data_IF_821726008408
#
_entry.id   IF_821726008408
#
_cell.length_a   1.000
_cell.length_b   1.000
_cell.length_c   1.000
_cell.angle_alpha   90.00
_cell.angle_beta   90.00
_cell.angle_gamma   90.00
#
_symmetry.space_group_name_H-M   'P 1'
#
loop_
_entity.id
_entity.type
_entity.pdbx_description
1 polymer ?
#
# COMPACT_ATOMS: atom_id res chain seq x y z
N UNK A 1 14.05 11.84 -10.69
CA UNK A 1 14.40 11.65 -11.91
C UNK A 1 13.16 11.79 -12.87
N UNK A 2 13.31 13.26 -13.65
CA UNK A 2 12.30 13.50 -14.88
C UNK A 2 12.25 12.49 -16.17
N UNK A 3 11.17 12.28 -16.30
CA UNK A 3 10.74 11.32 -17.44
C UNK A 3 11.14 12.39 -19.28
N UNK A 4 11.60 11.87 -19.60
CA UNK A 4 11.65 12.54 -21.24
C UNK A 4 10.24 12.92 -21.98
N UNK A 5 9.85 13.65 -22.37
CA UNK A 5 8.83 14.07 -22.75
C UNK A 5 8.12 13.23 -24.26
N UNK A 6 10.56 12.89 -24.84
CA UNK A 6 10.27 12.92 -26.13
C UNK A 6 9.93 11.28 -26.30
N UNK A 7 10.42 10.54 -25.42
CA UNK A 7 10.16 9.21 -25.26
C UNK A 7 8.94 8.52 -24.71
N UNK A 8 8.82 9.31 -23.36
CA UNK A 8 7.75 8.91 -22.78
C UNK A 8 6.05 9.35 -22.81
N UNK A 9 5.29 8.24 -23.23
CA UNK A 9 3.69 8.13 -23.89
C UNK A 9 3.26 8.48 -22.45
N UNK A 10 3.74 8.43 -21.42
CA UNK A 10 2.59 8.63 -19.88
C UNK A 10 1.96 9.38 -19.61
N UNK A 11 2.39 11.32 -20.09
CA UNK A 11 1.05 12.10 -20.30
C UNK A 11 0.17 12.32 -21.18
N UNK A 12 0.51 11.38 -22.95
CA UNK A 12 -0.83 11.43 -23.54
C UNK A 12 -1.78 10.15 -23.09
N UNK A 13 -0.86 8.46 -22.47
CA UNK A 13 -1.52 7.39 -22.05
C UNK A 13 -2.55 8.16 -20.93
N UNK A 14 -2.32 8.95 -19.65
CA UNK A 14 -2.88 9.27 -18.79
C UNK A 14 -4.28 10.06 -19.14
N UNK A 15 -3.55 11.14 -19.93
CA UNK A 15 -5.21 11.51 -20.63
C UNK A 15 -5.95 11.09 -21.41
N UNK A 16 -5.37 9.96 -22.13
CA UNK A 16 -6.71 9.06 -22.88
C UNK A 16 -7.01 8.42 -22.18
N UNK A 17 -7.02 7.91 -20.53
CA UNK A 17 -7.44 6.82 -19.61
C UNK A 17 -8.32 7.68 -19.21
N UNK A 18 -8.18 9.10 -18.33
CA UNK A 18 -8.84 10.03 -17.95
C UNK A 18 -10.25 10.22 -18.57
N UNK A 19 -10.30 10.41 -20.06
CA UNK A 19 -10.93 10.71 -20.75
C UNK A 19 -11.61 9.42 -20.95
N UNK A 20 -11.62 8.10 -20.76
CA UNK A 20 -11.81 6.70 -21.23
C UNK A 20 -12.97 6.86 -20.27
N UNK A 21 -11.89 7.00 -18.57
CA UNK A 21 -13.29 7.18 -17.36
C UNK A 21 -14.00 7.70 -17.32
N UNK A 22 -13.86 9.10 -18.04
CA UNK A 22 -15.19 9.80 -17.90
C UNK A 22 -15.80 10.03 -18.72
N UNK A 23 -15.77 9.51 -20.17
CA UNK A 23 -17.05 9.42 -20.88
C UNK A 23 -18.32 8.62 -20.31
N UNK A 24 -18.30 7.56 -19.13
CA UNK A 24 -19.16 6.84 -19.16
C UNK A 24 -18.67 6.58 -17.29
N UNK A 25 -19.71 6.60 -16.40
CA UNK A 25 -19.57 6.00 -15.24
C UNK A 25 -18.73 4.29 -15.49
N UNK A 26 -20.17 3.69 -15.93
CA UNK A 26 -19.28 2.15 -16.44
C UNK A 26 -17.71 2.34 -16.90
N UNK A 27 -17.56 2.62 -17.32
CA UNK A 27 -15.70 2.73 -17.52
C UNK A 27 -15.34 2.95 -16.89
N UNK A 28 -15.67 3.14 -15.14
CA UNK A 28 -14.66 3.34 -13.97
C UNK A 28 -14.46 1.89 -13.80
N UNK A 29 -15.51 1.70 -13.28
CA UNK A 29 -15.49 -0.12 -13.05
C UNK A 29 -14.86 -1.23 -13.88
N UNK A 30 -14.46 -1.12 -15.42
CA UNK A 30 -13.51 -1.84 -16.13
C UNK A 30 -12.31 -1.70 -16.00
N UNK A 31 -11.50 -0.41 -15.17
CA UNK A 31 -10.18 -0.27 -15.50
C UNK A 31 -9.96 -0.54 -14.03
N UNK A 32 -8.91 -1.90 -13.63
CA UNK A 32 -8.18 -2.09 -12.59
C UNK A 32 -6.91 -2.21 -12.70
N UNK A 33 -6.58 -1.27 -11.70
CA UNK A 33 -4.59 -1.32 -11.90
C UNK A 33 -3.91 -3.08 -11.26
N UNK A 34 -4.86 -3.73 -10.66
CA UNK A 34 -4.86 -5.29 -10.41
C UNK A 34 -5.24 -5.79 -11.04
N UNK A 35 -5.85 -5.99 -12.51
CA UNK A 35 -6.32 -6.61 -13.08
C UNK A 35 -6.00 -8.14 -13.42
N UNK A 36 -4.54 -8.03 -13.74
CA UNK A 36 -3.37 -9.01 -14.34
C UNK A 36 -2.18 -9.29 -13.48
N UNK A 37 -3.03 -9.10 -12.13
CA UNK A 37 -2.18 -10.47 -11.39
C UNK A 37 -2.53 -11.54 -10.93
N UNK A 38 -1.54 -11.97 -10.47
CA UNK A 38 -1.85 -13.49 -9.93
C UNK A 38 -1.37 -13.57 -8.78
N UNK A 39 -2.56 -13.19 -7.53
CA UNK A 39 -2.37 -12.92 -6.41
C UNK A 39 -1.71 -14.36 -6.02
N UNK A 40 -1.18 -15.72 -6.26
CA UNK A 40 -0.64 -16.57 -5.65
C UNK A 40 0.70 -16.12 -5.68
N UNK A 41 1.53 -15.23 -6.78
CA UNK A 41 2.74 -15.14 -6.62
C UNK A 41 3.59 -13.72 -6.96
N UNK A 42 2.52 -12.32 -7.40
CA UNK A 42 2.14 -10.97 -7.49
C UNK A 42 1.71 -10.81 -5.99
N UNK A 43 2.54 -9.34 -5.88
CA UNK A 43 2.31 -8.68 -4.26
C UNK A 43 1.73 -7.47 -5.14
N UNK A 44 1.28 -6.83 -4.05
CA UNK A 44 0.26 -5.46 -4.33
C UNK A 44 1.00 -4.78 -2.92
N UNK A 45 1.58 -4.24 -3.23
CA UNK A 45 2.26 -3.34 -2.20
C UNK A 45 2.10 -1.68 -2.15
N UNK A 46 1.16 -0.87 -0.94
CA UNK A 46 1.37 0.60 -1.23
C UNK A 46 1.96 1.09 -0.01
N UNK A 47 2.89 1.54 0.14
CA UNK A 47 3.63 2.51 0.86
C UNK A 47 2.96 3.54 1.77
N UNK A 48 2.62 4.22 2.47
CA UNK A 48 2.93 5.04 3.43
C UNK A 48 3.48 5.31 4.53
N UNK A 49 4.73 4.96 4.68
CA UNK A 49 6.25 5.18 4.86
C UNK A 49 6.59 7.40 5.03
N UNK A 50 6.23 8.02 4.30
CA UNK A 50 6.49 9.32 3.57
C UNK A 50 5.17 10.30 4.20
N UNK A 51 4.25 9.80 4.66
CA UNK A 51 2.88 10.28 5.10
C UNK A 51 3.28 10.70 6.26
N UNK A 52 3.08 11.81 6.89
CA UNK A 52 3.47 12.69 8.10
C UNK A 52 2.31 12.07 9.06
N UNK A 53 1.84 11.23 9.42
CA UNK A 53 0.47 11.30 10.07
C UNK A 53 0.92 11.45 11.85
N UNK A 54 2.18 10.61 11.82
CA UNK A 54 2.58 10.91 13.44
C UNK A 54 3.15 12.11 14.02
N UNK A 55 2.96 13.63 12.78
CA UNK A 55 3.62 14.59 13.10
C UNK A 55 1.94 15.73 13.32
N UNK A 56 0.49 14.84 13.26
CA UNK A 56 -0.60 15.42 13.30
C UNK A 56 -1.26 15.28 15.01
N UNK A 57 -0.76 16.59 15.48
CA UNK A 57 -1.05 16.99 16.63
C UNK A 57 -3.09 17.59 16.93
N UNK A 58 -3.51 18.32 16.04
CA UNK A 58 -4.76 18.21 16.20
C UNK A 58 -5.73 19.47 17.27
N UNK A 59 -4.33 19.70 17.91
CA UNK A 59 -4.43 20.63 18.67
C UNK A 59 -5.51 20.34 19.89
N UNK A 60 -5.34 18.71 20.21
CA UNK A 60 -6.74 18.28 21.27
C UNK A 60 -6.26 18.58 22.92
N UNK A 61 -4.57 18.94 23.03
CA UNK A 61 -3.92 18.67 23.98
C UNK A 61 -3.83 17.38 24.59
N UNK A 62 -3.83 16.45 23.58
CA UNK A 62 -3.73 14.96 23.95
C UNK A 62 -2.06 14.68 23.35
N UNK A 63 -1.29 15.43 22.87
CA UNK A 63 0.22 15.03 21.90
C UNK A 63 -0.40 14.76 20.75
N UNK A 64 0.77 14.28 19.95
CA UNK A 64 0.95 13.22 18.68
C UNK A 64 0.79 11.83 19.16
N UNK A 65 -0.21 11.21 17.90
CA UNK A 65 -0.22 10.22 17.87
C UNK A 65 0.81 9.12 18.25
N UNK A 66 0.42 8.35 19.34
CA UNK A 66 1.44 7.11 19.27
C UNK A 66 0.98 5.98 18.69
N UNK A 67 0.41 5.74 17.81
CA UNK A 67 -0.01 4.41 16.58
C UNK A 67 -0.79 5.10 15.63
N UNK A 68 -0.53 5.34 14.49
CA UNK A 68 -1.40 5.23 13.68
C UNK A 68 -1.59 4.33 12.61
N UNK A 69 -2.97 2.81 12.20
CA UNK A 69 -3.58 2.19 12.29
C UNK A 69 -3.99 2.13 10.39
N UNK A 70 -4.11 1.07 9.79
CA UNK A 70 -5.28 0.83 8.78
C UNK A 70 -6.37 0.16 9.45
N UNK A 71 -7.64 0.27 9.30
CA UNK A 71 -8.35 -0.50 9.63
C UNK A 71 -8.32 -2.08 9.32
N UNK A 72 -8.86 -3.00 9.94
CA UNK A 72 -9.20 -4.52 8.80
C UNK A 72 -10.47 -4.40 8.41
N UNK A 73 -10.34 -5.45 7.09
CA UNK A 73 -11.01 -5.14 6.05
C UNK A 73 -10.98 -6.45 5.54
N UNK A 74 -12.05 -6.90 4.82
CA UNK A 74 -12.34 -8.31 4.14
C UNK A 74 -10.77 -8.79 3.39
N UNK A 75 -10.30 -10.06 3.62
CA UNK A 75 -9.06 -10.16 3.06
C UNK A 75 -8.66 -9.80 1.83
N UNK A 76 -7.17 -9.53 1.47
CA UNK A 76 -7.68 -9.47 0.08
C UNK A 76 -5.90 -9.87 -0.34
N UNK A 77 -5.69 -11.31 -0.53
CA UNK A 77 -4.43 -11.97 -0.86
C UNK A 77 -3.48 -11.00 -1.49
N UNK A 78 -2.78 -11.32 -1.04
CA UNK A 78 -0.92 -10.48 -1.65
C UNK A 78 -1.22 -8.99 -1.77
N UNK A 79 -2.22 -8.69 -0.51
CA UNK A 79 -2.29 -6.81 -0.95
C UNK A 79 -1.05 -6.90 0.85
N UNK A 80 -0.41 -5.70 0.54
CA UNK A 80 0.19 -4.79 1.35
C UNK A 80 0.88 -3.62 2.11
N UNK A 81 0.23 -3.43 3.22
CA UNK A 81 0.82 -1.92 3.26
C UNK A 81 1.67 -1.75 3.93
N UNK A 82 3.09 -0.32 4.03
CA UNK A 82 3.75 -0.01 4.64
C UNK A 82 2.96 1.13 5.47
N UNK A 83 2.48 0.94 6.92
CA UNK A 83 2.24 2.19 7.03
C UNK A 83 3.30 3.08 7.84
N UNK A 84 2.29 4.58 7.97
CA UNK A 84 3.29 5.63 8.23
C UNK A 84 4.43 5.40 9.15
N UNK A 85 5.58 5.88 9.00
CA UNK A 85 6.99 6.08 9.71
C UNK A 85 6.51 6.62 10.79
N UNK A 86 6.80 5.99 12.39
CA UNK A 86 6.55 6.16 13.15
C UNK A 86 8.05 7.55 14.20
N UNK A 87 7.73 7.95 14.64
CA UNK A 87 8.81 9.11 15.14
C UNK A 87 9.90 8.45 15.07
N UNK A 88 9.92 7.37 16.09
CA UNK A 88 11.34 6.54 16.67
C UNK A 88 12.17 5.78 15.02
N UNK A 89 11.19 5.98 14.09
CA UNK A 89 11.61 5.02 12.51
C UNK A 89 11.06 4.15 12.22
N UNK A 90 10.28 3.27 13.70
CA UNK A 90 9.57 2.05 13.21
C UNK A 90 8.43 2.06 12.00
N UNK A 91 8.59 1.41 11.43
CA UNK A 91 7.47 0.76 10.14
C UNK A 91 7.05 -0.51 10.40
N UNK A 92 5.59 0.19 10.87
CA UNK A 92 4.52 -1.68 10.80
C UNK A 92 4.21 -2.00 9.65
N UNK A 93 4.13 -3.15 9.31
CA UNK A 93 3.69 -3.68 7.71
C UNK A 93 2.28 -4.71 7.95
N UNK A 94 1.44 -4.04 7.03
CA UNK A 94 0.01 -5.25 7.44
C UNK A 94 0.58 -6.15 5.69
N UNK A 95 0.17 -7.09 6.14
CA UNK A 95 0.45 -8.33 5.19
C UNK A 95 -0.66 -9.42 5.22
N UNK A 96 -1.46 -9.20 4.02
CA UNK A 96 -2.17 -10.29 3.80
C UNK A 96 -1.87 -11.46 2.54
N UNK A 97 -1.56 -12.80 3.39
CA UNK A 97 -1.42 -13.93 2.39
C UNK A 97 -2.72 -14.98 2.84
N UNK A 98 -2.44 -15.71 2.09
CA UNK A 98 -3.08 -17.01 2.58
C UNK A 98 -2.77 -17.81 3.65
N UNK A 99 -3.27 -18.79 4.56
CA UNK A 99 -2.85 -18.94 5.82
C UNK A 99 -1.55 -19.70 5.73
N UNK A 100 -1.54 -20.81 4.82
CA UNK A 100 0.14 -21.61 5.08
C UNK A 100 0.98 -20.47 4.16
N UNK A 101 1.62 -19.58 3.63
CA UNK A 101 2.20 -18.70 3.35
C UNK A 101 2.44 -17.66 4.66
N UNK A 102 1.47 -17.31 5.41
CA UNK A 102 1.53 -16.13 6.87
C UNK A 102 2.23 -17.53 7.45
N UNK A 103 1.65 -18.84 7.58
CA UNK A 103 2.46 -19.69 8.70
C UNK A 103 3.88 -19.90 8.25
N UNK A 104 4.54 -20.22 7.15
CA UNK A 104 5.70 -20.16 6.71
C UNK A 104 6.52 -18.30 6.93
N UNK A 105 5.96 -17.59 6.69
CA UNK A 105 6.63 -16.21 7.20
C UNK A 105 6.88 -15.81 8.22
N UNK A 106 5.54 -16.11 9.21
CA UNK A 106 6.25 -16.13 10.87
C UNK A 106 7.42 -17.48 11.05
N UNK A 107 7.14 -17.96 10.42
CA UNK A 107 8.45 -19.41 10.59
C UNK A 107 9.58 -18.70 10.42
N UNK A 108 10.11 -18.21 9.42
CA UNK A 108 11.15 -17.82 8.60
C UNK A 108 11.93 -16.68 8.73
N UNK A 109 13.18 -17.80 9.31
CA UNK A 109 14.51 -17.21 10.22
C UNK A 109 14.79 -15.98 9.60
N UNK A 110 14.83 -15.80 8.45
CA UNK A 110 15.57 -14.40 7.88
C UNK A 110 14.79 -13.38 8.01
N UNK A 111 13.35 -13.53 7.58
CA UNK A 111 12.36 -12.07 8.32
C UNK A 111 12.21 -11.99 9.55
N UNK A 112 12.17 -12.96 10.48
CA UNK A 112 12.58 -12.90 12.25
C UNK A 112 13.85 -11.83 12.08
N UNK A 113 14.86 -12.18 11.81
CA UNK A 113 15.41 -11.09 12.19
C UNK A 113 15.18 -9.73 11.83
N UNK A 114 14.54 -9.27 10.81
CA UNK A 114 14.49 -7.56 11.08
C UNK A 114 13.01 -7.52 11.54
N UNK A 115 12.05 -8.55 11.21
CA UNK A 115 10.78 -8.11 12.17
C UNK A 115 9.78 -8.89 13.13
N UNK A 116 9.16 -7.88 13.57
CA UNK A 116 8.34 -8.77 14.70
C UNK A 116 6.83 -8.74 14.73
N UNK A 117 6.08 -9.65 14.38
CA UNK A 117 4.99 -10.04 14.21
C UNK A 117 4.51 -9.57 15.30
N UNK A 118 3.14 -8.90 15.34
CA UNK A 118 2.17 -7.89 16.19
C UNK A 118 0.93 -8.56 16.33
N UNK A 119 0.02 -9.15 14.98
CA UNK A 119 -1.32 -9.63 14.92
C UNK A 119 -1.71 -10.18 13.55
#
# INVERSE_FOLDING_TARGET
>A
MALDPATTRVAYNTRALATFMQRSPENRSLVSVTATLDLGSDIMLSSWAKEKLHHLDFDLGLGKPDAVRRPAFDPVESLLYLLPRALDGEIAAAICLRDEDMERLKADKQFKEYARYIG
#
